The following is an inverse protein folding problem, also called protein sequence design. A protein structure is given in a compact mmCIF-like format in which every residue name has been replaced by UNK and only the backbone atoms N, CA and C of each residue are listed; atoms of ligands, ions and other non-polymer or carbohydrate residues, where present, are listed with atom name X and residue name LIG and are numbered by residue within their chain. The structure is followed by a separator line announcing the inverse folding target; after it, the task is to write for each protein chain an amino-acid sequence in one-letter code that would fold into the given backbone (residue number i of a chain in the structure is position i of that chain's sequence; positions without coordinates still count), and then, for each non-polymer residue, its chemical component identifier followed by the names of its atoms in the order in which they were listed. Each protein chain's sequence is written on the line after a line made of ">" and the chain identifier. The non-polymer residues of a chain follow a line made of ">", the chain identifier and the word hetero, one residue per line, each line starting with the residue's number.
data_IF_994317168926
#
_entry.id   IF_994317168926
#
_cell.length_a   1.000
_cell.length_b   1.000
_cell.length_c   1.000
_cell.angle_alpha   90.00
_cell.angle_beta   90.00
_cell.angle_gamma   90.00
#
_symmetry.space_group_name_H-M   'P 1'
#
loop_
_entity.id
_entity.type
_entity.pdbx_description
1 polymer ?
#
# COMPACT_ATOMS: atom_id res chain seq x y z
N UNK A 1 18.17 -28.26 -23.47
CA UNK A 1 16.75 -27.91 -22.81
C UNK A 1 17.10 -26.25 -22.41
N UNK A 2 16.07 -25.31 -23.16
CA UNK A 2 16.40 -24.22 -22.98
C UNK A 2 15.47 -23.13 -21.77
N UNK A 3 16.23 -22.19 -21.35
CA UNK A 3 15.57 -21.77 -19.65
C UNK A 3 13.86 -21.37 -19.50
N UNK A 4 13.49 -20.90 -21.02
CA UNK A 4 12.46 -20.78 -21.38
C UNK A 4 11.25 -22.11 -20.81
N UNK A 5 11.91 -23.63 -21.60
CA UNK A 5 11.01 -24.19 -21.19
C UNK A 5 11.20 -24.92 -19.67
N UNK A 6 11.88 -24.74 -18.72
CA UNK A 6 12.39 -25.18 -17.37
C UNK A 6 11.47 -23.83 -16.92
N UNK A 7 11.42 -22.77 -17.20
CA UNK A 7 11.01 -21.64 -16.42
C UNK A 7 9.21 -22.17 -16.59
N UNK A 8 8.62 -22.65 -17.47
CA UNK A 8 6.94 -23.10 -17.98
C UNK A 8 6.59 -24.14 -16.93
N UNK A 9 7.90 -25.38 -16.54
CA UNK A 9 7.79 -26.41 -16.07
C UNK A 9 7.74 -26.04 -14.70
N UNK A 10 8.30 -25.25 -14.70
CA UNK A 10 8.42 -25.25 -12.81
C UNK A 10 7.28 -24.00 -12.52
N UNK A 11 6.58 -22.58 -13.47
CA UNK A 11 5.40 -22.52 -13.04
C UNK A 11 4.41 -23.60 -13.18
N UNK A 12 4.13 -24.55 -13.92
CA UNK A 12 3.33 -25.45 -13.75
C UNK A 12 3.29 -26.05 -12.94
N UNK A 13 4.09 -26.28 -11.84
CA UNK A 13 4.15 -27.70 -10.73
C UNK A 13 4.01 -26.10 -9.21
N UNK A 14 4.21 -25.17 -9.49
CA UNK A 14 3.93 -24.03 -8.78
C UNK A 14 2.65 -23.18 -8.87
N UNK A 15 1.61 -24.08 -9.26
CA UNK A 15 -0.30 -23.95 -9.93
C UNK A 15 -0.87 -24.11 -8.76
N UNK A 16 -0.93 -25.21 -7.95
CA UNK A 16 -1.21 -25.08 -6.40
C UNK A 16 -0.57 -24.76 -5.00
N UNK A 17 0.22 -23.30 -5.09
CA UNK A 17 0.64 -22.97 -3.62
C UNK A 17 -0.17 -21.19 -3.73
N UNK A 18 -1.20 -21.56 -2.86
CA UNK A 18 -2.02 -20.34 -2.22
C UNK A 18 -1.01 -19.15 -2.00
N UNK A 19 -0.90 -17.74 -2.51
CA UNK A 19 -0.54 -16.64 -2.77
C UNK A 19 0.59 -15.67 -3.51
N UNK A 20 1.09 -16.83 -4.49
CA UNK A 20 2.02 -15.89 -5.13
C UNK A 20 1.60 -16.23 -6.67
N UNK A 21 1.98 -15.09 -7.40
CA UNK A 21 1.18 -15.20 -8.47
C UNK A 21 2.44 -16.29 -9.55
N UNK A 22 2.29 -16.80 -10.20
CA UNK A 22 2.74 -18.35 -10.83
C UNK A 22 4.57 -17.42 -11.68
N UNK A 23 3.91 -16.30 -12.09
CA UNK A 23 4.88 -15.76 -12.75
C UNK A 23 6.07 -15.35 -12.23
N UNK A 24 5.93 -14.32 -10.59
CA UNK A 24 6.49 -14.09 -9.72
C UNK A 24 7.53 -14.96 -9.26
N UNK A 25 6.54 -16.15 -8.84
CA UNK A 25 7.68 -17.41 -8.32
C UNK A 25 8.66 -18.27 -9.55
N UNK A 26 8.27 -18.20 -10.45
CA UNK A 26 8.96 -18.40 -11.70
C UNK A 26 10.07 -17.85 -11.57
N UNK A 27 9.34 -16.18 -11.88
CA UNK A 27 11.26 -15.69 -12.37
C UNK A 27 12.17 -15.29 -10.80
N UNK A 28 11.48 -15.66 -9.81
CA UNK A 28 12.94 -15.69 -8.92
C UNK A 28 13.16 -17.14 -8.95
N UNK A 29 12.71 -17.86 -8.89
CA UNK A 29 13.37 -19.35 -9.42
C UNK A 29 14.52 -19.40 -10.69
N UNK A 30 13.79 -18.71 -10.94
CA UNK A 30 15.25 -18.57 -12.54
C UNK A 30 16.21 -17.63 -12.18
N UNK A 31 15.93 -16.85 -11.65
CA UNK A 31 17.08 -15.83 -11.01
C UNK A 31 18.15 -16.67 -10.38
N UNK A 32 17.27 -17.48 -9.10
CA UNK A 32 18.71 -18.09 -8.28
C UNK A 32 18.97 -19.26 -8.91
N UNK A 33 18.56 -20.03 -9.81
CA UNK A 33 19.10 -21.08 -10.66
C UNK A 33 20.68 -20.13 -11.52
N UNK A 34 19.64 -19.76 -12.11
CA UNK A 34 20.90 -18.61 -13.06
C UNK A 34 22.26 -18.16 -12.22
N UNK A 35 22.43 -17.61 -11.17
CA UNK A 35 22.99 -17.17 -10.46
C UNK A 35 24.00 -18.24 -9.77
N UNK A 36 23.07 -19.28 -9.56
CA UNK A 36 23.83 -20.48 -9.03
C UNK A 36 25.14 -20.94 -9.83
N UNK A 37 24.34 -21.10 -11.24
CA UNK A 37 24.85 -21.80 -12.73
C UNK A 37 26.04 -20.55 -12.96
N UNK A 38 26.22 -19.35 -12.33
CA UNK A 38 26.95 -18.88 -12.79
C UNK A 38 28.43 -18.81 -11.88
N UNK A 39 27.89 -19.23 -10.39
CA UNK A 39 28.99 -19.60 -9.86
C UNK A 39 29.15 -21.04 -9.90
N UNK A 40 28.95 -21.94 -10.64
CA UNK A 40 29.24 -22.90 -11.49
C UNK A 40 28.89 -24.40 -10.64
N UNK A 41 27.57 -24.47 -10.10
CA UNK A 41 27.25 -25.21 -9.15
C UNK A 41 26.47 -26.19 -10.67
N UNK A 42 26.72 -27.51 -10.16
CA UNK A 42 25.58 -28.56 -11.12
C UNK A 42 24.44 -28.13 -11.37
N UNK A 43 23.68 -28.74 -12.54
CA UNK A 43 22.33 -28.33 -12.71
C UNK A 43 21.02 -28.42 -11.85
N UNK A 44 21.50 -29.67 -11.51
CA UNK A 44 20.72 -30.10 -10.61
C UNK A 44 20.59 -29.70 -8.92
N UNK A 45 21.61 -29.39 -8.62
CA UNK A 45 22.04 -27.95 -7.32
C UNK A 45 21.18 -27.25 -7.35
N UNK A 46 21.83 -26.45 -8.43
CA UNK A 46 21.29 -24.77 -9.04
C UNK A 46 19.56 -25.15 -9.24
N UNK A 47 19.03 -26.02 -9.84
CA UNK A 47 17.48 -26.12 -10.44
C UNK A 47 16.98 -26.26 -8.46
N UNK A 48 17.76 -27.05 -7.88
CA UNK A 48 17.09 -27.11 -6.26
C UNK A 48 16.94 -26.45 -5.38
N UNK A 49 18.23 -24.87 -5.48
CA UNK A 49 18.62 -23.96 -4.63
C UNK A 49 17.05 -22.83 -5.54
N UNK A 50 17.30 -23.02 -6.75
CA UNK A 50 16.06 -22.00 -7.11
C UNK A 50 14.70 -22.87 -6.70
N UNK A 51 14.27 -23.69 -6.55
CA UNK A 51 12.53 -24.21 -6.23
C UNK A 51 12.80 -23.92 -4.41
N UNK A 52 13.85 -23.97 -3.80
CA UNK A 52 14.03 -23.51 -2.74
C UNK A 52 14.01 -22.47 -2.52
N UNK A 53 14.57 -21.43 -3.15
CA UNK A 53 14.30 -19.84 -3.10
C UNK A 53 13.20 -19.10 -3.42
N UNK A 54 12.13 -20.04 -4.51
CA UNK A 54 10.62 -19.68 -4.73
C UNK A 54 10.03 -20.16 -3.45
N UNK A 55 9.97 -21.27 -2.62
CA UNK A 55 9.21 -21.72 -1.70
C UNK A 55 9.86 -20.79 -0.56
N UNK A 56 10.89 -20.37 -0.31
CA UNK A 56 11.09 -19.91 1.27
C UNK A 56 10.82 -18.00 0.83
N UNK A 57 11.03 -17.31 -0.55
CA UNK A 57 9.98 -16.23 -1.10
C UNK A 57 8.33 -16.24 -0.57
N UNK A 58 7.88 -17.67 -0.88
CA UNK A 58 6.73 -18.03 -0.27
C UNK A 58 6.10 -17.90 1.15
N UNK A 59 7.79 -18.38 1.78
CA UNK A 59 7.42 -18.75 3.28
C UNK A 59 7.29 -17.39 3.97
N UNK A 60 8.23 -16.09 3.67
CA UNK A 60 8.16 -14.49 4.13
C UNK A 60 7.07 -14.19 3.22
N UNK A 61 6.07 -14.58 2.92
CA UNK A 61 4.65 -14.02 2.95
C UNK A 61 3.96 -13.91 4.20
N UNK A 62 3.93 -13.23 4.91
CA UNK A 62 3.14 -12.33 5.73
C UNK A 62 2.23 -12.56 4.71
N UNK A 63 0.81 -13.46 4.78
CA UNK A 63 -0.26 -13.61 4.75
C UNK A 63 -0.66 -12.27 3.30
N UNK A 64 -0.35 -12.37 2.43
CA UNK A 64 -0.34 -11.86 0.81
C UNK A 64 -1.80 -10.94 0.49
N UNK A 65 -2.54 -11.60 1.45
CA UNK A 65 -3.64 -10.62 1.61
C UNK A 65 -4.28 -9.58 2.10
N UNK A 66 -3.58 -9.68 3.97
CA UNK A 66 -3.48 -8.80 4.76
C UNK A 66 -2.29 -7.36 4.45
N UNK A 67 -1.56 -7.82 4.22
CA UNK A 67 -0.80 -6.37 4.41
C UNK A 67 -0.74 -5.73 2.88
N UNK A 68 -1.16 -6.62 1.94
CA UNK A 68 -1.45 -6.28 0.46
C UNK A 68 -2.76 -5.80 0.60
N UNK A 69 -3.67 -5.81 1.02
CA UNK A 69 -4.83 -5.09 1.45
C UNK A 69 -4.55 -3.93 1.71
N UNK A 70 -3.72 -3.79 3.29
CA UNK A 70 -3.27 -2.32 4.05
C UNK A 70 -2.78 -1.32 3.21
N UNK A 71 -1.73 -2.07 2.24
CA UNK A 71 -0.95 -0.92 1.40
C UNK A 71 -1.86 -0.75 -0.10
N UNK A 72 -2.96 -1.44 -0.25
CA UNK A 72 -3.69 -0.97 -1.63
C UNK A 72 -4.40 0.31 -1.25
N UNK A 73 -4.94 0.43 0.05
CA UNK A 73 -5.04 1.82 0.24
C UNK A 73 -4.16 2.80 0.53
N UNK A 74 -2.94 2.88 1.08
CA UNK A 74 -1.84 3.77 1.41
C UNK A 74 -1.80 4.71 0.10
N UNK A 75 -2.10 5.64 0.00
CA UNK A 75 -2.07 6.54 -0.95
C UNK A 75 -0.32 7.19 -1.03
N UNK A 76 0.68 6.42 -1.54
CA UNK A 76 1.74 6.24 -1.43
C UNK A 76 2.25 8.14 -2.44
N UNK A 77 1.53 8.17 -3.20
CA UNK A 77 1.25 9.20 -4.25
C UNK A 77 0.96 10.63 -3.75
N UNK A 78 0.25 10.63 -3.04
CA UNK A 78 -0.18 11.72 -2.38
C UNK A 78 0.36 12.03 -0.89
N UNK A 79 1.11 11.16 -0.48
CA UNK A 79 1.80 11.55 0.89
C UNK A 79 3.21 11.72 0.28
N UNK A 80 3.43 11.41 -0.46
CA UNK A 80 5.01 11.96 -1.41
C UNK A 80 4.85 13.30 -1.74
N UNK A 81 3.54 13.82 -2.23
CA UNK A 81 3.68 14.96 -2.83
C UNK A 81 3.29 16.11 -1.32
N UNK A 82 2.12 14.96 -0.46
CA UNK A 82 2.29 16.46 0.60
C UNK A 82 3.85 16.32 1.35
N UNK A 83 4.24 15.35 1.68
CA UNK A 83 5.94 15.37 2.07
C UNK A 83 6.63 16.60 1.57
N UNK A 84 6.43 16.42 0.14
CA UNK A 84 7.29 17.29 -0.82
C UNK A 84 6.84 19.06 -0.67
N UNK A 85 5.86 18.97 -0.50
CA UNK A 85 5.17 20.31 -0.25
C UNK A 85 5.58 21.07 1.28
N UNK A 86 5.46 19.84 1.98
CA UNK A 86 5.65 20.44 3.78
C UNK A 86 7.65 20.43 3.62
N UNK A 87 8.26 19.64 3.11
CA UNK A 87 9.82 19.78 2.83
C UNK A 87 9.75 21.60 2.07
N UNK A 88 8.81 22.30 0.95
CA UNK A 88 9.31 23.34 0.35
C UNK A 88 8.49 24.44 1.20
N UNK A 89 7.75 24.63 2.59
CA UNK A 89 7.04 25.07 2.97
C UNK A 89 8.35 25.68 4.25
N UNK A 90 9.14 24.34 4.58
CA UNK A 90 9.98 24.74 5.36
C UNK A 90 9.66 24.63 7.12
N UNK A 91 10.51 25.35 7.67
CA UNK A 91 10.41 25.75 8.98
C UNK A 91 8.81 26.20 9.11
N UNK A 92 8.23 26.64 9.83
CA UNK A 92 7.25 26.96 10.39
C UNK A 92 7.79 28.65 11.12
N UNK A 93 7.58 29.77 10.19
CA UNK A 93 8.29 31.42 11.10
C UNK A 93 7.03 31.67 11.93
N UNK A 94 8.66 31.28 13.09
CA UNK A 94 7.47 31.86 14.79
C UNK A 94 8.01 33.47 14.88
N UNK A 95 7.40 34.38 15.08
CA UNK A 95 8.02 35.53 15.63
C UNK A 95 8.21 35.70 16.87
N UNK A 96 9.55 36.80 16.97
CA UNK A 96 10.45 36.18 17.94
C UNK A 96 9.54 36.66 18.89
N UNK A 97 10.04 35.96 20.26
CA UNK A 97 9.49 36.09 21.52
C UNK A 97 8.36 35.08 21.93
N UNK A 98 7.69 34.61 20.73
CA UNK A 98 6.23 33.99 20.43
C UNK A 98 6.98 32.17 20.70
N UNK A 99 5.65 31.54 21.71
CA UNK A 99 5.75 29.88 21.43
C UNK A 99 5.69 29.39 19.71
N UNK A 100 6.13 28.32 19.41
CA UNK A 100 5.66 27.90 18.34
C UNK A 100 4.47 27.53 17.32
N UNK A 101 3.43 27.27 18.90
CA UNK A 101 2.28 27.24 18.72
C UNK A 101 1.49 28.43 18.02
N UNK A 102 2.08 29.39 18.46
CA UNK A 102 1.29 31.20 18.06
C UNK A 102 1.79 31.04 15.82
N UNK A 103 2.32 30.35 16.28
CA UNK A 103 3.03 30.79 14.25
C UNK A 103 1.48 30.51 13.53
N UNK A 104 1.48 30.85 12.27
CA UNK A 104 0.64 30.83 11.60
C UNK A 104 0.76 29.30 10.42
N UNK A 105 -0.21 28.18 11.22
CA UNK A 105 -0.07 26.73 10.42
C UNK A 105 -1.23 26.70 9.60
N UNK A 106 -1.80 28.07 9.18
CA UNK A 106 -2.96 28.02 8.12
C UNK A 106 -2.67 27.38 6.84
N UNK A 107 -1.70 27.45 6.30
CA UNK A 107 -1.26 27.06 4.57
C UNK A 107 -0.79 25.67 5.30
N UNK A 108 -0.73 24.96 6.33
CA UNK A 108 -0.14 23.54 6.77
C UNK A 108 -1.86 23.02 6.43
N UNK A 109 -2.50 23.20 7.32
CA UNK A 109 -4.35 22.85 7.02
C UNK A 109 -4.80 23.24 5.53
N UNK A 110 -4.62 24.08 5.20
CA UNK A 110 -5.02 24.53 3.79
C UNK A 110 -4.53 22.76 2.85
N UNK A 111 -3.44 22.61 2.93
CA UNK A 111 -2.92 21.43 2.00
C UNK A 111 -3.32 20.52 2.69
N UNK A 112 -2.70 19.68 3.44
CA UNK A 112 -3.56 18.55 4.55
C UNK A 112 -5.21 18.48 3.90
N UNK A 113 -6.34 20.10 4.10
CA UNK A 113 -7.37 19.07 3.59
C UNK A 113 -7.71 19.21 1.85
N UNK A 114 -6.86 20.26 1.04
CA UNK A 114 -6.60 19.60 -0.34
C UNK A 114 -6.03 18.54 -0.37
N UNK A 115 -5.23 17.91 0.11
CA UNK A 115 -4.88 16.53 -0.53
C UNK A 115 -5.55 14.92 0.28
N UNK A 116 -6.25 15.44 1.26
CA UNK A 116 -7.12 14.39 1.97
C UNK A 116 -8.26 14.25 0.44
N UNK A 117 -8.63 16.04 0.42
CA UNK A 117 -9.70 16.12 -0.81
C UNK A 117 -9.40 15.12 -2.29
N UNK A 118 -7.88 15.54 -2.27
CA UNK A 118 -7.41 14.87 -3.47
C UNK A 118 -7.27 13.45 -4.05
N UNK A 119 -6.93 12.78 -2.29
CA UNK A 119 -6.97 11.42 -1.90
C UNK A 119 -8.38 10.72 -2.43
N UNK A 120 -9.16 11.60 -2.12
CA UNK A 120 -10.75 10.94 -1.88
C UNK A 120 -11.16 11.09 -3.31
N UNK A 121 -11.00 11.93 -4.45
CA UNK A 121 -11.04 11.60 -5.73
C UNK A 121 -10.16 10.90 -6.65
N UNK A 122 -8.92 10.98 -6.52
CA UNK A 122 -8.61 9.47 -6.94
C UNK A 122 -8.44 8.06 -6.85
N UNK A 123 -9.26 8.23 -5.57
CA UNK A 123 -9.88 6.84 -4.85
C UNK A 123 -11.10 6.24 -5.54
N UNK A 124 -12.01 7.32 -5.58
CA UNK A 124 -13.60 7.49 -6.45
C UNK A 124 -12.91 7.31 -8.17
N UNK A 125 -12.24 8.10 -8.57
CA UNK A 125 -11.78 7.88 -9.91
C UNK A 125 -11.07 6.61 -10.56
N UNK A 126 -10.05 6.00 -9.37
CA UNK A 126 -10.30 4.39 -10.12
C UNK A 126 -11.03 3.57 -9.66
N UNK A 127 -11.83 3.79 -8.56
CA UNK A 127 -12.97 2.82 -8.79
C UNK A 127 -13.95 2.97 -9.58
N UNK A 128 -14.10 4.75 -10.39
CA UNK A 128 -15.35 4.65 -11.28
C UNK A 128 -14.22 3.74 -12.47
N UNK A 129 -12.87 3.98 -12.64
CA UNK A 129 -12.49 3.39 -14.12
C UNK A 129 -12.68 1.76 -14.18
N UNK A 130 -11.92 1.19 -12.52
CA UNK A 130 -12.43 -0.01 -12.48
C UNK A 130 -13.88 -1.02 -12.79
N UNK A 131 -14.81 -0.11 -12.24
CA UNK A 131 -16.21 -0.64 -12.99
C UNK A 131 -16.18 -0.66 -13.97
N UNK A 132 -16.62 0.96 -14.62
CA UNK A 132 -16.34 0.74 -16.38
C UNK A 132 -15.48 -0.34 -17.01
N UNK A 133 -14.13 -0.56 -16.65
CA UNK A 133 -13.57 -1.73 -17.41
C UNK A 133 -14.06 -2.96 -17.36
N UNK A 134 -14.74 -2.88 -16.26
CA UNK A 134 -15.60 -4.76 -16.13
C UNK A 134 -17.11 -4.26 -16.95
N UNK A 135 -17.78 -3.43 -16.19
CA UNK A 135 -18.86 -3.36 -16.98
C UNK A 135 -18.98 -1.79 -17.61
N UNK A 136 -19.33 -1.34 -18.65
CA UNK A 136 -19.08 0.20 -19.33
C UNK A 136 -20.57 0.67 -19.13
N UNK A 137 -21.94 0.06 -19.15
CA UNK A 137 -23.00 0.40 -19.29
C UNK A 137 -23.83 0.00 -18.16
N UNK A 138 -22.81 -0.62 -17.14
CA UNK A 138 -23.66 -0.29 -15.83
C UNK A 138 -23.24 1.14 -14.84
N UNK A 139 -24.52 1.36 -14.31
CA UNK A 139 -24.09 2.63 -13.67
C UNK A 139 -23.54 2.22 -12.36
N UNK A 140 -22.47 3.48 -12.30
CA UNK A 140 -21.52 3.78 -10.80
C UNK A 140 -22.21 3.63 -9.42
N UNK A 141 -21.60 2.68 -8.66
CA UNK A 141 -22.04 2.17 -7.53
C UNK A 141 -20.87 2.67 -6.51
N UNK A 142 -20.70 3.82 -5.97
CA UNK A 142 -19.52 4.71 -5.46
C UNK A 142 -19.03 3.47 -4.33
N UNK A 143 -18.05 3.25 -3.89
CA UNK A 143 -17.80 2.30 -2.72
C UNK A 143 -17.47 3.91 -2.21
N UNK A 144 -17.92 3.47 -0.57
CA UNK A 144 -18.06 4.21 0.59
C UNK A 144 -16.39 4.01 1.46
N UNK A 145 -16.35 2.87 1.85
CA UNK A 145 -15.31 2.52 2.16
C UNK A 145 -13.75 2.61 1.97
N UNK A 146 -13.64 2.31 0.57
CA UNK A 146 -12.13 2.16 -0.11
C UNK A 146 -12.20 3.49 0.23
N UNK A 147 -12.45 4.73 0.06
CA UNK A 147 -12.17 6.30 -0.34
C UNK A 147 -12.47 6.95 1.23
N UNK A 148 -12.99 6.41 1.99
CA UNK A 148 -12.59 6.99 3.88
C UNK A 148 -11.74 5.98 4.29
N UNK A 149 -11.15 5.18 3.80
CA UNK A 149 -10.32 4.43 4.60
C UNK A 149 -9.18 5.11 4.08
N UNK A 150 -9.00 5.28 2.57
CA UNK A 150 -7.64 6.15 1.93
C UNK A 150 -7.49 7.43 2.86
N UNK A 151 -8.70 8.43 2.71
CA UNK A 151 -8.53 9.28 3.15
C UNK A 151 -8.20 9.29 4.74
N UNK A 152 -8.57 8.78 5.80
CA UNK A 152 -8.48 8.16 7.07
C UNK A 152 -6.75 7.77 7.25
N UNK A 153 -6.40 6.85 6.48
CA UNK A 153 -4.88 6.37 6.62
C UNK A 153 -4.01 7.92 5.95
N UNK A 154 -4.12 8.64 5.23
CA UNK A 154 -3.85 9.74 4.66
C UNK A 154 -3.48 10.44 5.69
N UNK A 155 -4.78 11.00 6.51
CA UNK A 155 -4.71 11.87 7.59
C UNK A 155 -3.63 11.23 8.51
N UNK A 156 -4.14 10.25 9.21
CA UNK A 156 -3.17 9.38 9.97
C UNK A 156 -1.89 9.94 9.98
N UNK A 157 -1.39 9.52 8.77
CA UNK A 157 0.00 9.24 7.93
C UNK A 157 0.23 10.54 8.48
N UNK A 158 -0.52 12.07 7.59
CA UNK A 158 -0.02 13.15 7.31
C UNK A 158 0.26 13.74 8.93
N UNK A 159 -0.82 13.40 9.83
CA UNK A 159 -0.80 14.01 11.16
C UNK A 159 0.01 13.64 12.13
N UNK A 160 0.48 12.16 11.70
CA UNK A 160 1.85 11.73 12.62
C UNK A 160 2.85 12.18 12.56
N UNK A 161 3.62 13.13 11.27
CA UNK A 161 4.96 13.96 11.11
C UNK A 161 4.94 15.01 11.84
N UNK A 162 6.52 14.87 12.30
CA UNK A 162 6.86 15.89 13.15
C UNK A 162 6.46 17.56 12.80
N UNK A 163 5.90 18.28 11.29
CA UNK A 163 5.71 19.21 10.97
C UNK A 163 3.95 19.11 10.69
N UNK A 164 3.24 18.53 11.42
CA UNK A 164 2.29 17.99 11.51
C UNK A 164 0.99 19.51 11.71
N UNK A 165 -0.18 20.09 11.25
CA UNK A 165 -0.31 21.27 11.14
C UNK A 165 -0.63 21.46 12.66
N UNK A 166 -0.92 19.77 13.10
CA UNK A 166 -1.51 20.11 15.16
C UNK A 166 -0.88 20.68 15.88
N UNK A 167 0.48 21.14 15.54
CA UNK A 167 1.42 22.05 16.60
C UNK A 167 0.76 23.41 16.46
N UNK A 168 -0.46 24.05 16.24
CA UNK A 168 -1.19 24.96 16.43
C UNK A 168 -1.78 24.77 17.93
N UNK A 169 -1.90 23.59 18.29
CA UNK A 169 -1.96 23.83 19.91
C UNK A 169 -0.89 23.35 20.79
N UNK A 170 -0.67 24.23 21.36
CA UNK A 170 0.28 24.49 22.49
C UNK A 170 0.79 23.25 23.62
N UNK A 171 0.13 22.58 23.72
CA UNK A 171 -0.35 20.86 24.03
C UNK A 171 -0.19 19.89 23.64
N UNK A 172 0.13 20.05 22.41
CA UNK A 172 0.50 18.86 21.26
C UNK A 172 2.25 18.72 21.52
N UNK A 173 2.61 17.91 22.03
CA UNK A 173 3.81 17.41 21.30
C UNK A 173 4.19 15.97 20.13
N UNK A 174 4.24 16.67 19.14
CA UNK A 174 4.52 15.67 17.86
C UNK A 174 5.23 14.46 17.93
N UNK A 175 6.27 14.76 19.16
CA UNK A 175 7.43 13.57 19.14
C UNK A 175 6.44 12.05 19.65
N UNK A 176 5.83 13.18 20.72
CA UNK A 176 5.14 11.81 21.71
C UNK A 176 3.97 11.37 20.91
N UNK A 177 3.01 12.28 20.42
CA UNK A 177 1.85 11.93 19.66
C UNK A 177 1.75 11.66 18.06
N UNK A 178 3.07 11.41 17.42
CA UNK A 178 3.12 11.31 16.53
C UNK A 178 2.71 9.44 16.00
N UNK A 179 3.44 8.70 16.76
CA UNK A 179 3.52 7.76 16.78
C UNK A 179 2.51 6.82 17.65
N UNK A 180 1.91 7.33 18.29
CA UNK A 180 0.65 7.18 19.13
C UNK A 180 -0.72 7.13 18.24
N UNK A 181 -1.00 8.32 17.09
CA UNK A 181 -1.95 8.57 16.23
C UNK A 181 -1.38 7.32 15.03
N UNK A 182 -0.12 7.02 14.63
CA UNK A 182 0.09 6.08 14.13
C UNK A 182 -0.43 4.83 14.06
N UNK A 183 -0.17 4.24 15.19
CA UNK A 183 -0.46 2.82 15.43
C UNK A 183 -2.28 2.42 15.97
N UNK A 184 -2.65 3.44 16.62
CA UNK A 184 -3.93 3.83 16.71
C UNK A 184 -5.07 3.87 15.28
N UNK A 185 -4.55 4.74 14.46
CA UNK A 185 -5.12 5.08 13.11
C UNK A 185 -5.27 4.15 12.80
N UNK A 186 -3.66 3.18 12.28
CA UNK A 186 -3.36 1.69 11.60
C UNK A 186 -4.14 0.81 12.02
N UNK A 187 -4.05 0.89 13.61
CA UNK A 187 -5.29 -0.10 14.23
C UNK A 187 -6.60 -0.48 14.00
N UNK A 188 -7.10 1.09 13.78
CA UNK A 188 -8.43 1.47 13.94
C UNK A 188 -8.76 1.11 12.29
N UNK A 189 -7.99 1.29 11.36
CA UNK A 189 -8.35 1.13 9.95
C UNK A 189 -8.32 -0.42 9.37
N UNK A 190 -6.96 -0.75 10.30
CA UNK A 190 -7.24 -2.30 10.04
C UNK A 190 -8.31 -2.98 10.53
N UNK A 191 -8.70 -2.85 11.84
CA UNK A 191 -10.19 -3.42 12.02
C UNK A 191 -10.94 -3.18 11.53
N UNK A 192 -11.48 -2.30 10.90
CA UNK A 192 -12.28 -1.65 9.91
C UNK A 192 -12.37 -2.25 9.11
N UNK A 193 -11.54 -2.42 8.29
CA UNK A 193 -11.04 -3.20 7.11
C UNK A 193 -11.41 -4.58 7.49
N UNK A 194 -11.18 -5.30 8.42
CA UNK A 194 -11.77 -6.75 8.44
C UNK A 194 -13.51 -6.69 9.24
N UNK A 195 -13.72 -5.92 9.94
CA UNK A 195 -15.36 -6.31 10.41
C UNK A 195 -16.25 -6.20 9.10
N UNK A 196 -15.92 -5.50 7.97
CA UNK A 196 -16.89 -5.49 7.08
C UNK A 196 -16.15 -5.82 6.02
N UNK A 197 -15.53 -6.96 6.30
CA UNK A 197 -15.49 -8.05 5.24
C UNK A 197 -14.73 -7.67 3.94
N UNK A 198 -14.37 -6.38 4.06
CA UNK A 198 -13.49 -5.93 2.84
C UNK A 198 -12.04 -6.35 2.57
N UNK A 199 -11.83 -7.40 3.60
CA UNK A 199 -10.53 -8.47 2.74
C UNK A 199 -11.46 -9.25 1.30
N UNK A 200 -11.17 -8.07 0.19
CA UNK A 200 -11.60 -8.74 -1.01
C UNK A 200 -11.02 -9.52 -1.93
N UNK A 201 -11.99 -10.51 -1.68
CA UNK A 201 -11.28 -11.67 -2.59
C UNK A 201 -12.30 -10.83 -3.86
N UNK A 202 -11.48 -10.62 -4.79
CA UNK A 202 -11.80 -10.35 -6.11
C UNK A 202 -12.68 -11.14 -6.45
N UNK A 203 -12.57 -12.46 -6.28
CA UNK A 203 -13.06 -13.54 -6.96
C UNK A 203 -14.57 -13.62 -6.62
N UNK A 204 -15.26 -13.15 -5.69
CA UNK A 204 -16.72 -13.12 -5.62
C UNK A 204 -17.35 -12.35 -6.10
N UNK A 205 -17.33 -11.16 -6.54
CA UNK A 205 -17.89 -10.29 -7.81
C UNK A 205 -18.49 -10.89 -8.96
N UNK A 206 -17.32 -11.72 -9.27
CA UNK A 206 -17.35 -12.41 -10.80
C UNK A 206 -18.00 -13.42 -11.11
N UNK A 207 -18.08 -14.29 -9.93
CA UNK A 207 -19.26 -15.21 -9.67
C UNK A 207 -20.40 -15.44 -9.87
N UNK A 208 -21.01 -13.74 -9.07
CA UNK A 208 -22.32 -13.44 -8.78
C UNK A 208 -22.98 -12.57 -9.78
N UNK A 209 -22.13 -12.49 -11.14
CA UNK A 209 -22.40 -11.58 -12.74
C UNK A 209 -22.85 -12.84 -14.01
N UNK A 210 -22.52 -13.84 -13.53
CA UNK A 210 -22.69 -15.08 -14.51
C UNK A 210 -23.90 -16.11 -14.02
N UNK A 211 -25.20 -15.65 -12.98
CA UNK A 211 -25.84 -16.53 -12.61
C UNK A 211 -27.24 -15.35 -12.83
#
# INVERSE_FOLDING_TARGET
>A
MSLSSMAEDSALRLRGTPGVSPNAAAATAAAVTAEEMVKGAPVADARTAGENAARSSAGTSVAGSVLTQLVKYVPTETISVYLAVQAALGTVRVPPGHAECEASFATRWIWLVVLAAATLLLTLGLAYRSQKQVAPEARFKPPIVEPVAAVAAFLVWALSLPTTPLQDYCSYDARAWGPVLLLVGTTIIATTAYVFGKTITWQKVLQDADR
#
